data_IF_463309195602
#
_entry.id   IF_463309195602
#
_cell.length_a   1.000
_cell.length_b   1.000
_cell.length_c   1.000
_cell.angle_alpha   90.00
_cell.angle_beta   90.00
_cell.angle_gamma   90.00
#
_symmetry.space_group_name_H-M   'P 1'
#
loop_
_entity.id
_entity.type
_entity.pdbx_description
1 polymer ?
#
# COMPACT_ATOMS: atom_id res chain seq x y z
N UNK A 1 -15.63 26.18 -20.12
CA UNK A 1 -16.24 27.12 -18.60
C UNK A 1 -15.78 25.80 -17.71
N UNK A 2 -14.95 25.92 -16.70
CA UNK A 2 -14.46 25.25 -15.95
C UNK A 2 -15.67 24.76 -14.95
N UNK A 3 -16.22 23.66 -14.75
CA UNK A 3 -17.48 23.15 -14.05
C UNK A 3 -17.39 23.66 -12.79
N UNK A 4 -18.21 24.12 -11.73
CA UNK A 4 -18.53 24.75 -10.30
C UNK A 4 -17.88 23.38 -9.74
N UNK A 5 -17.23 24.13 -8.96
CA UNK A 5 -16.33 22.82 -7.78
C UNK A 5 -17.59 22.32 -7.00
N UNK A 6 -18.34 21.33 -6.58
CA UNK A 6 -19.03 20.82 -5.90
C UNK A 6 -18.34 20.43 -4.07
N UNK A 7 -18.75 21.59 -3.58
CA UNK A 7 -17.76 21.45 -2.05
C UNK A 7 -19.01 21.01 -1.27
N UNK A 8 -18.55 19.76 -0.62
CA UNK A 8 -19.47 19.30 0.70
C UNK A 8 -18.66 20.01 2.00
N UNK A 9 -19.61 19.90 2.41
CA UNK A 9 -19.05 20.79 3.46
C UNK A 9 -19.65 20.07 5.13
N UNK A 10 -18.53 19.36 6.36
CA UNK A 10 -18.91 19.15 7.26
C UNK A 10 -18.66 20.28 8.73
N UNK A 11 -19.12 20.44 9.81
CA UNK A 11 -19.48 21.04 10.59
C UNK A 11 -19.07 22.89 9.77
N UNK A 12 -20.26 23.22 9.70
CA UNK A 12 -19.72 24.91 8.75
C UNK A 12 -19.39 25.89 9.38
N UNK A 13 -19.49 25.81 11.01
CA UNK A 13 -19.14 26.40 12.26
C UNK A 13 -17.90 26.59 12.92
N UNK A 14 -17.03 25.09 12.40
CA UNK A 14 -16.09 25.06 12.69
C UNK A 14 -14.58 26.23 13.21
N UNK A 15 -14.36 26.35 14.09
CA UNK A 15 -12.82 27.09 14.27
C UNK A 15 -11.88 26.92 13.62
N UNK A 16 -11.36 25.51 13.12
CA UNK A 16 -10.29 25.13 12.32
C UNK A 16 -10.27 24.74 10.98
N UNK A 17 -9.68 25.06 9.42
CA UNK A 17 -10.27 24.57 8.35
C UNK A 17 -9.24 23.94 8.37
N UNK A 18 -10.30 22.40 7.06
CA UNK A 18 -9.58 21.16 6.68
C UNK A 18 -9.90 21.07 5.86
N UNK A 19 -9.44 21.08 4.79
CA UNK A 19 -9.58 20.55 3.26
C UNK A 19 -9.09 19.13 2.64
N UNK A 20 -9.91 18.09 2.60
CA UNK A 20 -9.70 17.18 2.06
C UNK A 20 -10.07 17.05 0.42
N UNK A 21 -9.40 16.73 -0.23
CA UNK A 21 -8.84 16.59 -1.48
C UNK A 21 -9.77 15.82 -2.82
N UNK A 22 -10.26 14.70 -1.66
CA UNK A 22 -11.19 13.46 -2.26
C UNK A 22 -11.98 13.32 -1.19
N UNK A 23 -12.95 12.37 -1.46
CA UNK A 23 -13.57 11.47 -0.24
C UNK A 23 -12.76 10.55 0.11
N UNK A 24 -12.86 10.31 1.49
CA UNK A 24 -11.97 9.18 1.80
C UNK A 24 -12.81 8.00 3.03
N UNK A 25 -12.43 6.61 2.41
CA UNK A 25 -13.55 5.76 3.21
C UNK A 25 -13.59 5.89 4.61
N UNK A 26 -14.56 5.36 4.89
CA UNK A 26 -15.58 5.10 6.50
C UNK A 26 -15.76 6.96 6.66
N UNK A 27 -16.47 7.10 8.39
CA UNK A 27 -16.43 8.07 8.79
C UNK A 27 -15.98 8.52 9.43
N UNK A 28 -14.86 7.83 10.04
CA UNK A 28 -13.90 8.02 11.42
C UNK A 28 -13.25 9.27 11.40
N UNK A 29 -12.72 9.54 10.20
CA UNK A 29 -11.99 10.43 10.08
C UNK A 29 -12.76 11.58 10.04
N UNK A 30 -13.93 11.83 9.36
CA UNK A 30 -14.89 13.29 9.71
C UNK A 30 -14.83 13.23 10.82
N UNK A 31 -15.51 12.14 11.37
CA UNK A 31 -16.19 12.23 13.12
C UNK A 31 -14.71 13.09 14.20
N UNK A 32 -14.09 12.09 13.81
CA UNK A 32 -12.55 13.41 14.35
C UNK A 32 -12.45 14.38 14.63
N UNK A 33 -13.07 14.99 13.35
CA UNK A 33 -12.10 16.36 12.90
C UNK A 33 -13.32 17.16 13.05
N UNK A 34 -14.56 16.34 13.22
CA UNK A 34 -15.67 17.33 13.73
C UNK A 34 -16.02 17.81 15.02
N UNK A 35 -15.66 16.44 16.14
CA UNK A 35 -15.41 16.70 17.74
C UNK A 35 -14.75 17.49 17.78
N UNK A 36 -13.39 18.12 17.47
CA UNK A 36 -12.41 18.73 17.37
C UNK A 36 -12.26 19.91 16.64
N UNK A 37 -13.67 20.32 16.77
CA UNK A 37 -13.99 21.90 16.27
C UNK A 37 -13.57 22.13 15.00
N UNK A 38 -13.47 21.12 13.89
CA UNK A 38 -12.94 21.26 12.32
C UNK A 38 -14.12 21.52 11.54
N UNK A 39 -13.97 22.58 10.42
CA UNK A 39 -15.09 22.26 9.58
C UNK A 39 -13.99 22.00 8.51
N UNK A 40 -14.61 20.32 7.99
CA UNK A 40 -14.18 19.75 7.12
C UNK A 40 -14.56 20.27 5.18
N UNK A 41 -14.15 20.27 4.65
CA UNK A 41 -14.68 20.85 3.21
C UNK A 41 -13.90 19.80 2.10
N UNK A 42 -14.44 19.09 1.35
CA UNK A 42 -14.42 18.06 0.23
C UNK A 42 -13.81 18.93 -0.91
N UNK A 43 -12.82 18.82 -1.73
CA UNK A 43 -12.47 19.54 -3.21
C UNK A 43 -11.39 18.89 -4.02
N UNK A 44 -10.99 19.17 -5.10
CA UNK A 44 -10.11 18.60 -5.75
C UNK A 44 -8.56 19.58 -6.40
N UNK A 45 -7.79 19.54 -6.70
CA UNK A 45 -6.69 19.55 -7.25
C UNK A 45 -4.94 19.95 -6.51
N UNK A 46 -3.89 19.94 -6.74
CA UNK A 46 -2.41 19.26 -6.25
C UNK A 46 -1.45 20.11 -6.95
N UNK A 47 -0.58 20.82 -6.51
CA UNK A 47 0.64 20.99 -7.12
C UNK A 47 1.46 22.29 -6.15
N UNK A 48 2.21 22.59 -6.94
CA UNK A 48 3.38 23.76 -6.07
C UNK A 48 2.78 25.00 -5.66
N UNK A 49 1.61 25.48 -6.36
CA UNK A 49 1.21 26.68 -6.61
C UNK A 49 -0.05 26.23 -5.33
N UNK A 50 -0.35 24.61 -5.07
CA UNK A 50 -1.27 24.52 -3.70
C UNK A 50 -1.01 24.87 -2.17
N UNK A 51 0.48 24.62 -2.61
CA UNK A 51 1.97 24.54 -0.86
C UNK A 51 1.85 26.32 -0.99
N UNK A 52 2.02 27.12 -2.02
CA UNK A 52 2.25 28.39 -1.79
C UNK A 52 0.71 29.16 -1.08
N UNK A 53 0.12 28.87 -2.06
CA UNK A 53 -1.88 29.36 -1.65
C UNK A 53 -2.15 28.59 0.28
N UNK A 54 -1.62 27.65 -0.13
CA UNK A 54 -2.12 26.96 1.68
C UNK A 54 -1.12 27.98 2.81
N UNK A 55 -0.23 28.29 2.04
CA UNK A 55 0.95 28.93 3.13
C UNK A 55 0.02 29.96 3.41
N UNK A 56 0.19 31.35 2.61
CA UNK A 56 -0.43 31.94 2.23
C UNK A 56 -1.57 32.42 2.65
N UNK A 57 -2.41 31.15 2.72
CA UNK A 57 -3.88 31.16 3.75
C UNK A 57 -3.34 30.35 5.02
N UNK A 58 -2.14 30.83 5.61
CA UNK A 58 -2.07 30.62 7.19
C UNK A 58 -1.98 28.52 7.07
N UNK A 59 -2.69 27.83 6.49
CA UNK A 59 -2.11 26.69 6.27
C UNK A 59 -0.83 26.09 7.05
N UNK A 60 -0.77 25.00 8.01
CA UNK A 60 0.49 24.50 8.47
C UNK A 60 0.62 22.90 8.44
N UNK A 61 -0.24 22.21 6.96
CA UNK A 61 -0.18 20.66 7.57
C UNK A 61 -0.77 20.17 6.07
N UNK A 62 0.04 19.22 5.46
CA UNK A 62 -0.48 18.56 4.48
C UNK A 62 -0.43 17.03 4.96
N UNK A 63 -1.40 16.12 4.52
CA UNK A 63 -0.92 15.00 5.04
C UNK A 63 -1.59 13.84 3.74
N UNK A 64 -0.72 13.09 3.02
CA UNK A 64 -0.97 12.39 1.84
C UNK A 64 -1.41 10.89 2.39
N UNK A 65 -2.30 10.38 1.93
CA UNK A 65 -3.26 9.17 2.48
C UNK A 65 -1.93 7.92 1.39
N UNK A 66 -1.32 7.75 2.23
CA UNK A 66 -0.38 6.57 0.97
C UNK A 66 0.80 6.88 1.96
N UNK A 67 1.79 5.44 1.92
CA UNK A 67 3.12 5.60 2.72
C UNK A 67 4.08 6.31 1.88
N UNK A 68 4.34 6.09 0.63
CA UNK A 68 5.37 5.76 -0.46
C UNK A 68 4.60 8.11 -0.71
N UNK A 69 5.71 9.17 -0.95
CA UNK A 69 5.34 10.11 -1.22
C UNK A 69 6.31 10.78 -2.53
N UNK A 70 6.72 9.79 -2.82
CA UNK A 70 7.16 10.43 -4.93
C UNK A 70 6.35 11.34 -4.90
N UNK A 71 5.15 11.62 -5.11
CA UNK A 71 4.17 12.52 -5.69
C UNK A 71 3.80 13.64 -4.91
N UNK A 72 4.81 13.51 -3.89
CA UNK A 72 4.53 14.93 -2.95
C UNK A 72 6.00 15.83 -2.93
N UNK A 73 6.32 17.06 -3.42
CA UNK A 73 7.36 17.82 -3.93
C UNK A 73 7.86 18.15 -1.61
N UNK A 74 8.35 17.30 -1.38
CA UNK A 74 8.48 17.95 0.36
C UNK A 74 9.82 18.93 0.17
N UNK A 75 10.54 19.19 -0.90
CA UNK A 75 11.17 20.84 -0.63
C UNK A 75 10.57 21.57 -0.74
N UNK A 76 9.70 21.90 -1.92
CA UNK A 76 8.75 23.11 -1.35
C UNK A 76 7.81 22.97 -0.45
N UNK A 77 7.33 21.95 0.00
CA UNK A 77 7.08 22.09 1.66
C UNK A 77 7.66 22.44 2.62
N UNK A 78 9.28 22.21 2.40
CA UNK A 78 10.27 22.73 3.88
C UNK A 78 10.44 24.23 3.31
N UNK A 79 10.34 24.83 1.92
CA UNK A 79 10.66 26.01 1.51
C UNK A 79 9.31 27.04 2.44
N UNK A 80 8.29 25.93 2.64
CA UNK A 80 6.92 27.18 2.93
C UNK A 80 6.45 26.68 4.45
N UNK A 81 6.98 26.18 4.91
CA UNK A 81 7.19 25.79 6.36
C UNK A 81 5.85 24.80 6.65
N UNK A 82 5.40 23.84 5.37
CA UNK A 82 3.98 23.17 5.48
C UNK A 82 4.66 21.75 6.00
N UNK A 83 4.28 21.35 7.33
CA UNK A 83 4.48 20.30 7.45
C UNK A 83 3.87 18.99 6.74
N UNK A 84 4.19 18.07 6.20
CA UNK A 84 3.99 16.60 5.14
C UNK A 84 4.03 15.48 6.16
N UNK A 85 2.45 14.72 5.92
CA UNK A 85 2.09 13.77 6.56
C UNK A 85 2.06 12.67 5.79
N UNK A 86 1.90 11.70 6.19
CA UNK A 86 2.16 10.11 5.70
C UNK A 86 1.23 9.20 6.59
N UNK A 87 0.89 8.11 5.59
CA UNK A 87 0.45 6.74 6.47
C UNK A 87 1.11 5.55 6.67
N UNK A 88 2.26 5.71 7.48
CA UNK A 88 2.92 4.14 7.70
C UNK A 88 2.40 3.32 8.59
N UNK A 89 2.88 1.93 8.78
CA UNK A 89 2.68 0.89 9.84
C UNK A 89 1.11 0.22 8.99
N UNK A 90 -0.13 0.86 8.82
CA UNK A 90 -1.54 0.63 8.72
C UNK A 90 -1.44 -0.56 7.60
N UNK A 91 -0.61 0.08 6.15
CA UNK A 91 -1.00 -1.15 4.86
C UNK A 91 0.03 -2.26 4.81
N UNK A 92 0.98 -2.14 5.77
CA UNK A 92 2.02 -3.52 5.48
C UNK A 92 1.31 -4.37 5.14
N UNK A 93 0.81 -5.03 6.26
CA UNK A 93 -0.02 -6.81 5.68
C UNK A 93 -0.75 -6.68 4.56
N UNK A 94 -1.76 -5.74 4.64
CA UNK A 94 -2.73 -5.56 3.60
C UNK A 94 -1.96 -5.85 1.94
N UNK A 95 -0.90 -5.21 2.01
CA UNK A 95 -0.27 -5.04 0.91
C UNK A 95 0.87 -6.38 0.66
N UNK A 96 1.15 -6.99 1.75
CA UNK A 96 1.80 -7.75 1.12
C UNK A 96 1.02 -9.74 0.95
N UNK A 97 -0.49 -9.25 1.81
CA UNK A 97 -1.39 -10.12 1.30
C UNK A 97 -1.72 -10.08 0.17
N UNK A 98 -2.18 -8.58 -0.60
CA UNK A 98 -1.78 -9.12 -2.39
C UNK A 98 -0.90 -8.85 -2.86
N UNK A 99 0.42 -9.04 -2.33
CA UNK A 99 1.55 -9.53 -3.28
C UNK A 99 1.56 -11.37 -3.24
N UNK A 100 1.07 -11.64 -2.01
CA UNK A 100 1.07 -13.35 -1.68
C UNK A 100 0.04 -13.85 -2.65
N UNK A 101 -1.64 -13.15 -2.69
CA UNK A 101 -2.29 -13.77 -3.60
C UNK A 101 -2.42 -13.46 -4.84
N UNK A 102 -1.38 -12.39 -5.29
CA UNK A 102 -1.12 -12.38 -6.59
C UNK A 102 -0.07 -13.84 -7.27
N UNK A 103 1.01 -14.14 -6.36
CA UNK A 103 1.88 -15.04 -6.24
C UNK A 103 1.12 -16.35 -6.74
N UNK A 104 0.00 -16.84 -5.70
CA UNK A 104 -0.59 -17.61 -5.14
C UNK A 104 -1.68 -17.83 -6.37
N UNK A 105 -2.57 -16.91 -6.94
CA UNK A 105 -2.91 -16.88 -8.00
C UNK A 105 -2.12 -16.58 -9.56
N UNK A 106 -1.63 -16.72 -9.55
CA UNK A 106 -0.13 -16.33 -10.88
C UNK A 106 0.21 -18.01 -11.33
N UNK A 107 0.70 -18.28 -10.24
CA UNK A 107 0.98 -20.02 -9.95
C UNK A 107 -0.20 -20.88 -10.37
N UNK A 108 -1.24 -20.28 -9.69
CA UNK A 108 -2.64 -21.64 -9.89
C UNK A 108 -3.16 -21.27 -10.66
N UNK A 109 -3.07 -20.34 -11.99
CA UNK A 109 -3.98 -19.64 -12.62
C UNK A 109 -5.35 -19.71 -12.59
N UNK A 110 -5.34 -19.20 -11.54
CA UNK A 110 -6.62 -18.59 -10.89
C UNK A 110 -7.62 -17.99 -11.61
N UNK A 111 -7.20 -16.59 -12.29
CA UNK A 111 -7.94 -15.79 -13.02
C UNK A 111 -8.41 -16.51 -14.41
N UNK A 112 -7.33 -17.23 -14.84
CA UNK A 112 -7.72 -18.12 -16.24
C UNK A 112 -9.07 -19.04 -16.20
N UNK A 113 -9.04 -19.55 -15.04
CA UNK A 113 -9.82 -20.81 -14.53
C UNK A 113 -11.26 -20.23 -14.07
N UNK A 114 -11.39 -19.11 -13.84
CA UNK A 114 -12.70 -18.26 -13.34
C UNK A 114 -12.96 -17.66 -14.60
N UNK A 115 -12.40 -17.31 -15.55
CA UNK A 115 -12.98 -16.77 -16.60
C UNK A 115 -13.69 -18.09 -17.45
N UNK A 116 -13.01 -18.75 -17.61
CA UNK A 116 -13.32 -20.28 -18.33
C UNK A 116 -14.66 -21.06 -17.88
N UNK A 117 -14.79 -21.01 -16.40
CA UNK A 117 -15.89 -21.30 -15.31
C UNK A 117 -17.17 -20.79 -15.91
N UNK A 118 -16.92 -18.76 -16.11
CA UNK A 118 -17.89 -18.14 -16.19
C UNK A 118 -18.42 -18.83 -17.27
N UNK A 119 -17.64 -18.55 -18.20
CA UNK A 119 -18.23 -18.75 -20.08
C UNK A 119 -18.82 -20.00 -19.97
N UNK A 120 -18.95 -21.16 -19.30
CA UNK A 120 -19.66 -22.28 -19.35
C UNK A 120 -18.92 -23.08 -20.11
N UNK A 121 -17.84 -23.05 -19.68
CA UNK A 121 -16.70 -24.36 -20.65
C UNK A 121 -16.37 -25.37 -19.91
N UNK A 122 -16.88 -25.32 -18.78
CA UNK A 122 -16.49 -26.84 -17.99
C UNK A 122 -17.59 -27.94 -18.17
N UNK A 123 -17.05 -28.78 -18.92
CA UNK A 123 -17.58 -30.13 -18.92
C UNK A 123 -17.07 -31.41 -17.86
N UNK A 124 -16.19 -31.10 -17.21
CA UNK A 124 -15.79 -31.82 -16.47
C UNK A 124 -14.11 -31.72 -16.12
N UNK A 125 -14.34 -32.45 -15.14
CA UNK A 125 -12.46 -32.83 -14.55
C UNK A 125 -11.57 -33.17 -15.24
N UNK A 126 -10.65 -32.84 -15.76
CA UNK A 126 -9.70 -33.16 -16.67
C UNK A 126 -8.21 -33.09 -15.83
N UNK A 127 -7.53 -34.00 -16.11
CA UNK A 127 -5.97 -33.98 -15.57
C UNK A 127 -5.19 -32.83 -16.00
N UNK A 128 -5.62 -32.22 -17.25
CA UNK A 128 -4.79 -31.35 -17.71
C UNK A 128 -4.94 -30.10 -17.04
N UNK A 129 -6.80 -29.62 -17.10
CA UNK A 129 -6.86 -28.48 -16.85
C UNK A 129 -6.65 -27.64 -16.10
N UNK A 130 -6.12 -26.38 -16.61
CA UNK A 130 -5.43 -25.57 -15.34
C UNK A 130 -4.36 -25.78 -14.55
N UNK A 131 -3.30 -26.84 -14.96
CA UNK A 131 -2.30 -27.10 -14.28
C UNK A 131 -1.25 -26.00 -14.40
N UNK A 132 -0.88 -25.63 -12.68
CA UNK A 132 -0.04 -24.64 -12.73
C UNK A 132 0.85 -25.11 -11.51
N UNK A 133 1.43 -23.93 -10.80
CA UNK A 133 2.82 -24.21 -10.34
C UNK A 133 2.88 -24.73 -8.81
N UNK A 134 3.57 -25.23 -8.28
CA UNK A 134 3.51 -25.60 -7.32
C UNK A 134 4.14 -25.42 -6.49
N UNK A 135 4.26 -23.94 -5.26
CA UNK A 135 5.13 -23.13 -4.78
C UNK A 135 5.74 -23.89 -3.45
N UNK A 136 5.50 -24.77 -3.09
CA UNK A 136 6.09 -25.49 -1.66
C UNK A 136 7.77 -25.60 -2.16
N UNK A 137 8.68 -25.34 -1.30
CA UNK A 137 10.03 -25.68 -1.67
C UNK A 137 10.91 -24.93 -2.83
N UNK A 138 9.97 -23.46 -3.31
CA UNK A 138 10.40 -22.80 -4.53
C UNK A 138 11.02 -21.83 -3.79
N UNK A 139 11.82 -20.81 -4.42
CA UNK A 139 12.86 -20.01 -3.81
C UNK A 139 11.61 -18.60 -4.15
N UNK A 140 11.89 -18.16 -3.05
CA UNK A 140 11.21 -16.45 -2.70
C UNK A 140 11.90 -15.45 -2.85
N UNK A 141 12.60 -14.94 -3.73
CA UNK A 141 13.09 -13.52 -4.21
C UNK A 141 12.47 -12.50 -3.70
N UNK A 142 13.30 -11.31 -2.68
CA UNK A 142 12.24 -10.44 -2.55
C UNK A 142 13.40 -8.81 -2.97
N UNK A 143 12.95 -8.18 -3.58
CA UNK A 143 13.89 -6.80 -3.98
C UNK A 143 13.02 -5.58 -2.95
N UNK A 144 13.37 -5.23 -2.46
CA UNK A 144 13.37 -4.10 -0.94
C UNK A 144 12.69 -5.02 0.31
N UNK A 145 13.46 -5.69 0.93
CA UNK A 145 13.06 -6.15 2.42
C UNK A 145 13.31 -5.26 3.48
N UNK A 146 12.42 -4.00 3.03
CA UNK A 146 11.61 -2.83 3.93
C UNK A 146 10.44 -3.74 4.68
N UNK A 147 9.45 -3.13 5.21
CA UNK A 147 8.43 -3.54 5.63
C UNK A 147 7.19 -4.38 4.92
N UNK A 148 6.71 -4.10 4.06
CA UNK A 148 6.60 -4.63 3.54
C UNK A 148 6.94 -6.23 2.61
N UNK A 149 7.98 -6.13 2.08
CA UNK A 149 9.12 -7.29 1.71
C UNK A 149 9.63 -8.43 2.64
N UNK A 150 9.26 -7.53 3.97
CA UNK A 150 9.83 -8.63 5.06
C UNK A 150 8.27 -9.35 5.76
N UNK A 151 7.04 -8.56 5.83
CA UNK A 151 5.98 -9.30 6.11
C UNK A 151 5.81 -9.93 4.55
N UNK A 152 5.93 -10.09 3.22
CA UNK A 152 5.78 -10.82 2.46
C UNK A 152 6.46 -12.02 2.23
N UNK A 153 7.71 -12.05 2.54
CA UNK A 153 9.06 -12.94 2.60
C UNK A 153 7.95 -13.79 3.82
N UNK A 154 7.89 -13.12 4.89
CA UNK A 154 7.13 -14.12 6.23
C UNK A 154 6.62 -14.72 6.07
N UNK A 155 5.17 -14.58 4.75
CA UNK A 155 3.83 -15.22 4.33
C UNK A 155 4.34 -16.11 3.77
N UNK A 156 5.32 -16.03 2.89
CA UNK A 156 5.88 -17.06 2.31
C UNK A 156 6.46 -18.32 2.36
N UNK A 157 7.51 -17.58 3.20
CA UNK A 157 8.44 -18.39 4.02
C UNK A 157 8.12 -19.56 5.10
N UNK A 158 6.74 -18.77 5.60
CA UNK A 158 6.37 -19.43 7.07
C UNK A 158 4.70 -19.66 6.63
N UNK A 159 4.33 -21.06 5.91
CA UNK A 159 3.15 -21.37 5.73
C UNK A 159 1.71 -20.62 6.31
N UNK A 160 0.76 -20.11 5.34
CA UNK A 160 -0.35 -19.71 5.14
C UNK A 160 -1.53 -20.38 6.81
N UNK A 161 -0.66 -20.34 8.00
CA UNK A 161 -0.97 -20.65 9.20
C UNK A 161 -0.07 -19.84 9.92
N UNK A 162 -1.17 -19.12 10.77
CA UNK A 162 -0.56 -17.85 12.01
C UNK A 162 -1.11 -19.29 12.99
N UNK A 163 0.44 -20.15 13.14
CA UNK A 163 0.14 -21.19 14.16
C UNK A 163 0.67 -21.01 15.79
N UNK A 164 0.10 -21.34 16.68
CA UNK A 164 0.50 -22.01 18.15
C UNK A 164 1.49 -21.83 18.34
N UNK A 165 2.80 -21.20 19.38
CA UNK A 165 3.95 -22.29 19.61
C UNK A 165 3.70 -23.47 19.92
N UNK A 166 2.73 -24.17 19.86
CA UNK A 166 2.65 -25.07 20.71
C UNK A 166 3.04 -26.22 19.18
N UNK A 167 2.42 -25.61 18.28
CA UNK A 167 2.41 -26.45 16.49
C UNK A 167 3.76 -25.91 15.98
N UNK A 168 4.44 -24.89 16.20
CA UNK A 168 5.61 -24.41 15.77
C UNK A 168 6.36 -25.65 16.48
N UNK A 169 6.49 -26.12 17.77
CA UNK A 169 7.29 -27.29 18.56
C UNK A 169 6.83 -28.41 17.36
N UNK A 170 5.86 -28.97 17.23
CA UNK A 170 4.91 -30.29 16.77
C UNK A 170 5.79 -30.18 15.32
N UNK A 171 5.64 -29.39 14.66
CA UNK A 171 6.55 -29.56 13.21
C UNK A 171 7.82 -29.34 13.14
N UNK A 172 8.94 -28.73 14.01
CA UNK A 172 10.21 -28.99 14.43
C UNK A 172 10.57 -30.68 15.13
N UNK A 173 9.54 -31.18 15.97
CA UNK A 173 9.32 -32.31 16.22
C UNK A 173 9.17 -33.66 15.05
N UNK A 174 8.46 -33.13 14.45
CA UNK A 174 8.23 -33.84 13.30
C UNK A 174 9.72 -33.68 11.74
N UNK A 175 10.84 -33.30 12.21
CA UNK A 175 11.33 -33.13 11.44
C UNK A 175 11.85 -32.22 10.36
N UNK A 176 10.51 -31.08 10.18
CA UNK A 176 10.54 -29.97 9.37
C UNK A 176 11.77 -29.14 9.42
N UNK A 177 12.14 -29.20 7.72
CA UNK A 177 13.84 -28.38 7.85
C UNK A 177 13.25 -26.60 7.92
N UNK A 178 14.28 -26.15 8.81
CA UNK A 178 14.15 -24.90 9.10
C UNK A 178 14.10 -23.99 7.50
N UNK A 179 13.46 -22.66 7.44
CA UNK A 179 13.47 -22.00 6.31
C UNK A 179 15.01 -21.32 6.10
N UNK A 180 16.23 -21.54 5.15
CA UNK A 180 17.51 -20.58 5.47
C UNK A 180 17.08 -19.18 4.74
N UNK A 181 17.46 -18.21 4.71
CA UNK A 181 17.77 -16.94 4.12
C UNK A 181 18.70 -16.33 4.06
N UNK A 182 19.18 -15.69 2.51
CA UNK A 182 20.91 -15.00 2.16
C UNK A 182 20.15 -13.48 1.88
N UNK A 183 20.98 -12.67 2.36
CA UNK A 183 20.93 -11.44 1.71
C UNK A 183 21.25 -11.14 0.86
N UNK A 184 20.89 -10.67 -0.65
CA UNK A 184 21.80 -10.68 -1.66
C UNK A 184 21.81 -9.22 -1.86
N UNK A 185 23.56 -8.36 -2.26
CA UNK A 185 23.71 -7.28 -2.78
C UNK A 185 23.17 -6.43 -3.56
N UNK A 186 22.89 -7.32 -4.58
CA UNK A 186 22.00 -6.32 -6.10
C UNK A 186 20.43 -7.64 -6.95
N UNK A 187 19.91 -7.03 -7.23
CA UNK A 187 18.99 -7.21 -7.42
C UNK A 187 19.03 -8.10 -8.94
N UNK A 188 20.38 -8.46 -9.39
CA UNK A 188 21.31 -9.27 -10.42
C UNK A 188 21.65 -11.01 -9.66
N UNK A 189 21.54 -10.31 -8.11
CA UNK A 189 22.12 -11.82 -7.37
C UNK A 189 19.96 -12.52 -7.58
N UNK A 190 19.54 -11.85 -6.97
CA UNK A 190 18.08 -12.53 -6.41
C UNK A 190 17.72 -13.18 -7.66
N UNK A 191 17.97 -12.37 -9.20
CA UNK A 191 17.43 -12.55 -9.99
C UNK A 191 17.98 -14.45 -10.46
N UNK A 192 19.48 -14.08 -10.29
CA UNK A 192 20.16 -15.87 -10.33
C UNK A 192 19.66 -16.66 -9.92
N UNK A 193 19.43 -16.51 -8.47
CA UNK A 193 19.01 -17.88 -7.53
C UNK A 193 17.64 -17.99 -8.00
N UNK A 194 16.42 -17.25 -8.77
CA UNK A 194 15.56 -17.79 -9.03
C UNK A 194 15.18 -18.53 -9.75
N UNK A 195 14.02 -19.85 -9.71
CA UNK A 195 13.51 -21.22 -10.14
C UNK A 195 13.56 -20.48 -11.53
N UNK A 196 13.59 -21.55 -12.26
CA UNK A 196 13.25 -21.91 -13.69
C UNK A 196 11.64 -21.42 -14.35
N UNK A 197 11.08 -21.55 -13.50
CA UNK A 197 9.25 -21.24 -13.97
C UNK A 197 9.47 -19.99 -12.66
N UNK A 198 10.39 -19.12 -12.72
CA UNK A 198 10.10 -17.77 -12.05
C UNK A 198 8.08 -17.40 -12.56
N UNK A 199 7.53 -16.54 -11.31
CA UNK A 199 6.66 -15.32 -10.88
C UNK A 199 7.13 -14.70 -10.42
N UNK A 200 6.75 -13.45 -11.26
CA UNK A 200 7.12 -11.55 -11.01
C UNK A 200 5.90 -11.19 -10.51
N UNK A 201 6.34 -10.67 -9.17
CA UNK A 201 4.93 -9.90 -8.65
C UNK A 201 5.29 -8.47 -8.33
N UNK A 202 4.85 -7.71 -8.88
CA UNK A 202 5.14 -6.22 -8.59
C UNK A 202 3.77 -5.33 -7.99
N UNK A 203 3.87 -5.49 -6.34
CA UNK A 203 3.40 -4.10 -5.76
C UNK A 203 3.55 -2.97 -5.12
N UNK A 204 4.44 -2.57 -5.16
CA UNK A 204 5.40 -1.65 -4.92
C UNK A 204 5.21 -0.09 -5.70
N UNK A 205 5.92 -0.19 -7.26
CA UNK A 205 5.67 1.08 -8.02
C UNK A 205 5.74 0.73 -9.77
N UNK A 206 4.89 1.32 -10.48
CA UNK A 206 4.97 0.54 -11.86
C UNK A 206 6.53 0.65 -12.35
N UNK A 207 7.13 1.89 -11.97
CA UNK A 207 8.31 2.29 -12.80
C UNK A 207 9.38 1.44 -12.14
N UNK A 208 9.83 0.50 -11.71
CA UNK A 208 10.38 -0.59 -11.63
C UNK A 208 10.80 -1.73 -12.59
N UNK A 209 9.15 -1.68 -13.54
CA UNK A 209 9.37 -2.80 -14.10
C UNK A 209 9.49 -2.07 -15.89
N UNK A 210 10.15 -2.51 -16.15
CA UNK A 210 10.18 -1.62 -17.87
C UNK A 210 8.57 -2.56 -18.36
N UNK A 211 7.55 -1.88 -18.90
CA UNK A 211 6.48 -2.48 -18.97
C UNK A 211 6.14 -3.23 -20.50
N UNK A 212 6.98 -2.36 -21.54
CA UNK A 212 7.41 -2.95 -22.79
C UNK A 212 7.81 -4.28 -22.64
N UNK A 213 9.21 -4.36 -22.22
CA UNK A 213 10.09 -5.02 -22.18
C UNK A 213 8.96 -6.49 -21.09
N UNK A 214 8.46 -6.42 -20.21
CA UNK A 214 7.57 -7.04 -20.08
C UNK A 214 6.72 -7.43 -20.72
N UNK A 215 6.21 -7.01 -21.24
CA UNK A 215 4.93 -7.41 -22.78
C UNK A 215 5.39 -8.20 -23.74
N UNK A 216 6.24 -8.04 -24.60
CA UNK A 216 7.57 -8.60 -25.02
C UNK A 216 7.96 -9.88 -24.44
N UNK A 217 8.50 -10.19 -23.29
CA UNK A 217 8.60 -11.26 -22.19
C UNK A 217 7.90 -12.18 -22.45
N UNK A 218 6.07 -11.56 -22.09
CA UNK A 218 4.93 -11.99 -21.55
C UNK A 218 4.80 -13.68 -22.86
N UNK A 219 4.86 -12.61 -24.20
CA UNK A 219 4.48 -12.74 -25.56
C UNK A 219 5.48 -14.65 -25.76
N UNK A 220 6.53 -13.81 -25.55
CA UNK A 220 7.67 -14.84 -26.12
C UNK A 220 7.67 -16.44 -25.01
N UNK A 221 7.22 -16.12 -23.85
CA UNK A 221 6.93 -17.11 -22.63
C UNK A 221 5.97 -17.19 -21.84
N UNK A 222 5.05 -18.05 -22.46
CA UNK A 222 3.93 -18.51 -22.43
C UNK A 222 3.59 -19.05 -20.63
N UNK A 223 4.87 -19.65 -20.56
CA UNK A 223 5.13 -20.51 -19.20
C UNK A 223 5.70 -19.20 -17.82
N UNK A 224 5.97 -17.95 -17.68
CA UNK A 224 6.04 -17.07 -17.62
C UNK A 224 5.09 -16.48 -17.08
N UNK A 225 5.18 -15.95 -15.82
CA UNK A 225 3.76 -15.47 -15.01
C UNK A 225 4.33 -14.03 -14.41
N UNK A 226 3.24 -13.84 -14.41
CA UNK A 226 3.65 -12.26 -13.53
C UNK A 226 1.99 -11.91 -12.85
N UNK A 227 2.07 -11.05 -11.57
CA UNK A 227 1.11 -10.69 -10.56
C UNK A 227 1.63 -9.25 -10.39
N UNK A 228 0.79 -8.09 -11.35
CA UNK A 228 1.07 -6.62 -11.12
C UNK A 228 -0.55 -5.86 -10.26
N UNK A 229 0.19 -5.00 -9.45
CA UNK A 229 -0.93 -4.46 -8.69
C UNK A 229 -0.59 -2.80 -9.63
N UNK A 230 0.21 -2.54 -10.05
CA UNK A 230 0.85 -1.25 -10.39
C UNK A 230 1.33 -0.88 -11.46
N UNK A 231 1.34 0.25 -12.39
CA UNK A 231 1.94 0.48 -14.03
C UNK A 231 2.60 1.61 -14.34
N UNK A 232 3.45 1.68 -15.08
CA UNK A 232 4.10 2.88 -14.91
C UNK A 232 3.64 4.12 -15.57
N UNK A 233 2.46 3.91 -16.38
CA UNK A 233 1.46 5.07 -16.64
C UNK A 233 0.43 4.64 -16.36
N UNK A 234 0.36 5.04 -14.84
CA UNK A 234 -1.01 4.26 -14.37
C UNK A 234 -2.01 6.04 -15.04
N UNK A 235 -3.51 5.56 -15.02
CA UNK A 235 -4.26 4.40 -14.78
C UNK A 235 -4.40 3.62 -15.80
N UNK A 236 -3.15 3.79 -16.92
CA UNK A 236 -3.33 3.07 -18.18
C UNK A 236 -2.04 1.92 -18.49
N UNK A 237 -2.37 0.84 -18.54
CA UNK A 237 -1.14 -0.10 -19.05
C UNK A 237 -0.57 -0.10 -20.32
N UNK A 238 0.55 -0.54 -20.31
CA UNK A 238 1.21 -0.67 -21.70
C UNK A 238 0.19 -1.61 -22.94
N UNK A 239 0.63 -1.43 -24.11
CA UNK A 239 -0.46 -2.10 -25.35
C UNK A 239 -0.18 -3.39 -25.31
N UNK A 240 -1.32 -4.30 -25.29
CA UNK A 240 -0.79 -6.07 -25.27
C UNK A 240 -0.61 -6.43 -24.27
N UNK A 241 -0.78 -5.71 -22.44
CA UNK A 241 -0.85 -6.31 -21.42
C UNK A 241 -1.92 -6.72 -20.95
N UNK A 242 -3.14 -6.21 -21.57
CA UNK A 242 -4.66 -6.63 -21.24
C UNK A 242 -4.63 -8.00 -22.10
N UNK A 243 -4.05 -8.31 -23.15
CA UNK A 243 -3.96 -9.20 -23.80
C UNK A 243 -3.43 -10.88 -22.98
N UNK A 244 -2.67 -10.43 -22.25
CA UNK A 244 -1.57 -11.43 -21.38
C UNK A 244 -2.51 -12.51 -20.82
N UNK A 245 -2.79 -13.77 -20.88
CA UNK A 245 -3.43 -14.73 -19.93
C UNK A 245 -2.28 -15.05 -19.21
N UNK A 246 -1.30 -14.94 -19.08
CA UNK A 246 -0.25 -15.65 -18.24
C UNK A 246 -0.34 -13.91 -17.49
N UNK A 247 -0.67 -12.90 -17.22
CA UNK A 247 -0.60 -12.11 -16.58
C UNK A 247 -1.70 -11.91 -15.87
N UNK A 248 -1.63 -11.68 -14.31
CA UNK A 248 -3.22 -11.03 -13.11
C UNK A 248 -2.72 -9.65 -12.78
N UNK A 249 -3.36 -8.77 -13.55
CA UNK A 249 -3.60 -7.68 -13.54
C UNK A 249 -4.55 -6.96 -12.40
N UNK A 250 -4.11 -6.44 -11.53
CA UNK A 250 -5.46 -5.84 -10.46
C UNK A 250 -5.21 -3.94 -10.28
N UNK A 251 -6.32 -3.34 -10.09
CA UNK A 251 -6.02 -1.43 -10.51
C UNK A 251 -5.66 -1.02 -8.88
N UNK A 252 -4.35 -0.97 -8.60
CA UNK A 252 -3.57 -0.51 -7.80
C UNK A 252 -4.44 -0.38 -6.13
N UNK A 253 -4.59 -1.72 -5.39
CA UNK A 253 -5.66 -2.22 -4.83
C UNK A 253 -4.49 -2.92 -3.39
N UNK A 254 -3.49 -2.89 -3.33
CA UNK A 254 -2.13 -3.13 -2.83
C UNK A 254 -2.78 -2.84 -1.13
N UNK A 255 -3.13 -1.80 -0.51
CA UNK A 255 -4.25 -1.21 0.58
C UNK A 255 -5.21 -1.24 0.91
N UNK A 256 -5.99 -2.03 -0.27
CA UNK A 256 -7.38 -1.86 -0.45
C UNK A 256 -8.54 -2.73 0.41
N UNK A 257 -7.87 -2.72 1.94
CA UNK A 257 -8.38 -3.30 2.95
C UNK A 257 -9.57 -2.51 3.10
N UNK A 258 -10.95 -2.74 4.22
CA UNK A 258 -11.69 -1.50 4.81
C UNK A 258 -10.86 -1.22 5.83
N UNK A 259 -10.39 -2.07 6.66
CA UNK A 259 -9.23 -1.60 7.82
C UNK A 259 -8.48 -1.06 7.37
N UNK A 260 -7.70 -0.95 6.16
CA UNK A 260 -6.15 -0.53 6.37
C UNK A 260 -6.75 1.12 5.37
N UNK A 261 -7.36 1.50 4.38
CA UNK A 261 -8.05 2.73 4.08
C UNK A 261 -8.65 3.47 5.33
N UNK A 262 -9.59 2.85 5.71
CA UNK A 262 -10.32 3.74 7.11
C UNK A 262 -9.12 4.50 7.86
N UNK A 263 -8.03 3.22 8.01
CA UNK A 263 -7.04 3.48 9.06
C UNK A 263 -6.33 4.88 8.79
N UNK A 264 -6.19 4.70 7.30
CA UNK A 264 -5.11 5.43 6.46
C UNK A 264 -5.72 6.85 6.49
N UNK A 265 -7.04 6.98 6.14
CA UNK A 265 -7.79 7.99 6.06
C UNK A 265 -7.57 9.05 7.95
N UNK A 266 -7.62 7.80 8.78
CA UNK A 266 -7.73 7.99 9.73
C UNK A 266 -6.24 8.71 10.46
N UNK A 267 -5.14 8.60 10.28
CA UNK A 267 -3.81 9.12 10.40
C UNK A 267 -4.05 10.10 9.70
N UNK A 268 -4.12 10.40 8.06
CA UNK A 268 -4.58 11.32 7.29
C UNK A 268 -4.43 12.44 8.20
N UNK A 269 -5.99 12.26 8.69
CA UNK A 269 -6.59 13.49 9.43
C UNK A 269 -5.80 13.97 10.92
N UNK A 270 -5.30 13.12 11.32
CA UNK A 270 -5.02 13.11 13.04
C UNK A 270 -3.25 13.85 12.64
N UNK A 271 -2.60 13.66 11.43
CA UNK A 271 -1.85 14.56 10.95
C UNK A 271 -1.72 15.84 11.22
N UNK A 272 -3.11 16.20 10.28
CA UNK A 272 -3.30 17.48 10.33
C UNK A 272 -3.99 18.42 10.95
N UNK A 273 -4.61 16.93 11.82
CA UNK A 273 -5.18 17.85 13.43
C UNK A 273 -4.47 17.94 14.01
N UNK A 274 -3.54 16.93 14.45
CA UNK A 274 -2.13 17.22 15.26
C UNK A 274 -1.31 18.80 14.93
N UNK A 275 -1.38 18.92 14.13
CA UNK A 275 -0.64 20.03 13.48
C UNK A 275 -1.32 21.55 13.81
N UNK A 276 -2.58 21.57 13.18
CA UNK A 276 -3.18 22.34 13.40
C UNK A 276 -3.63 22.62 15.56
N UNK A 277 -3.55 21.89 15.78
CA UNK A 277 -3.63 21.48 17.81
C UNK A 277 -2.15 22.08 18.50
N UNK A 278 -1.12 21.66 17.42
CA UNK A 278 0.53 21.70 18.33
C UNK A 278 0.85 20.44 19.03
N UNK A 279 0.44 19.36 18.56
CA UNK A 279 0.48 18.34 18.99
C UNK A 279 2.07 17.64 18.99
N UNK A 280 2.93 17.22 19.37
CA UNK A 280 4.28 16.60 19.30
C UNK A 280 4.21 15.70 18.37
N UNK A 281 5.30 15.17 17.51
CA UNK A 281 5.24 13.98 16.59
C UNK A 281 5.44 11.98 17.49
N UNK A 282 4.75 11.62 16.96
CA UNK A 282 4.94 10.45 17.40
C UNK A 282 6.10 9.77 17.32
N UNK A 283 6.61 8.95 18.35
CA UNK A 283 8.43 8.34 18.56
C UNK A 283 8.26 7.56 17.28
N UNK A 284 7.52 6.22 17.03
CA UNK A 284 7.46 5.15 16.07
C UNK A 284 6.51 5.65 15.04
N UNK A 285 6.80 6.41 13.99
CA UNK A 285 5.49 6.23 12.87
C UNK A 285 5.25 4.84 13.19
N UNK A 286 5.53 3.28 13.25
CA UNK A 286 5.00 2.52 12.10
C UNK A 286 3.80 1.86 13.39
N UNK A 287 4.19 2.44 14.52
CA UNK A 287 3.00 2.04 15.84
C UNK A 287 2.40 2.75 15.77
N UNK A 288 1.07 2.60 14.60
CA UNK A 288 0.03 3.29 14.66
C UNK A 288 -1.71 2.86 15.43
N UNK A 289 -1.60 1.37 15.92
CA UNK A 289 -2.61 0.58 16.89
C UNK A 289 -3.24 1.70 17.85
N UNK A 290 -2.38 2.58 18.55
CA UNK A 290 -3.08 3.65 19.72
C UNK A 290 -3.92 4.32 18.49
N UNK A 291 -3.52 4.92 17.65
CA UNK A 291 -4.51 6.47 16.56
C UNK A 291 -5.57 5.22 16.23
N UNK A 292 -5.58 3.60 15.72
CA UNK A 292 -6.59 3.60 15.01
C UNK A 292 -7.67 2.51 16.14
N UNK A 293 -7.25 2.44 17.45
CA UNK A 293 -8.21 1.67 18.28
C UNK A 293 -9.88 2.64 18.24
N UNK A 294 -10.57 2.26 18.01
CA UNK A 294 -11.79 2.57 18.74
C UNK A 294 -12.68 2.71 19.91
N UNK A 295 -11.93 2.15 20.51
CA UNK A 295 -12.24 2.12 22.02
C UNK A 295 -11.96 3.08 22.84
N UNK A 296 -10.98 3.54 22.54
CA UNK A 296 -10.38 4.41 22.84
C UNK A 296 -9.83 6.18 22.42
N UNK A 297 -9.87 7.11 22.57
CA UNK A 297 -9.55 8.20 22.25
C UNK A 297 -7.58 7.79 21.48
N UNK A 298 -7.63 8.87 20.92
CA UNK A 298 -6.48 8.69 19.95
C UNK A 298 -5.46 9.75 20.79
N UNK A 299 -3.88 9.25 20.84
CA UNK A 299 -3.02 9.84 21.66
C UNK A 299 -3.10 11.53 20.78
N UNK A 300 -2.67 12.17 21.81
CA UNK A 300 -2.42 13.98 21.48
C UNK A 300 -1.11 13.89 20.77
N UNK A 301 -1.05 13.36 19.70
CA UNK A 301 0.43 13.20 18.86
C UNK A 301 0.11 13.35 17.53
N UNK A 302 0.77 13.52 16.19
CA UNK A 302 0.92 13.72 14.75
C UNK A 302 1.75 11.99 14.77
N UNK A 303 0.82 11.07 14.16
CA UNK A 303 1.32 9.69 14.15
C UNK A 303 2.42 9.60 13.15
N UNK A 304 2.65 10.84 11.97
CA UNK A 304 3.62 10.89 10.91
C UNK A 304 4.28 12.14 10.18
N UNK A 305 5.34 12.46 10.18
CA UNK A 305 5.32 13.73 9.41
C UNK A 305 6.88 13.31 9.10
N UNK A 306 6.97 13.41 7.82
CA UNK A 306 7.84 12.99 6.68
C UNK A 306 9.08 14.25 6.74
N UNK A 307 8.75 15.42 6.88
CA UNK A 307 10.00 16.55 6.95
C UNK A 307 9.89 17.31 8.27
N UNK A 308 10.10 16.43 9.33
CA UNK A 308 9.68 16.72 10.77
C UNK A 308 11.41 17.37 11.22
N UNK A 309 12.44 16.74 11.15
CA UNK A 309 13.82 17.45 10.97
C UNK A 309 14.02 18.43 10.21
N UNK A 310 13.69 18.73 9.06
CA UNK A 310 13.97 20.31 8.55
C UNK A 310 12.72 21.51 9.09
N UNK A 311 11.78 20.95 9.60
CA UNK A 311 10.74 21.86 10.06
C UNK A 311 11.22 22.45 11.76
N UNK A 312 12.14 21.33 12.08
CA UNK A 312 12.41 21.36 14.23
C UNK A 312 11.61 20.99 14.87
N UNK A 313 10.45 20.15 14.16
CA UNK A 313 9.32 19.76 15.46
C UNK A 313 9.77 18.39 16.44
N UNK A 314 8.83 19.09 17.58
CA UNK A 314 9.45 18.08 18.42
C UNK A 314 8.82 16.28 18.77
N UNK A 315 9.24 15.48 18.58
CA UNK A 315 9.06 14.62 19.00
C UNK A 315 8.80 14.18 20.49
N UNK A 316 7.43 13.09 20.36
CA UNK A 316 6.39 12.88 21.88
C UNK A 316 7.84 12.17 22.64
N UNK A 317 7.42 12.12 23.99
CA UNK A 317 8.17 11.48 24.94
C UNK A 317 6.72 10.43 25.41
N UNK A 318 6.03 10.58 24.83
CA UNK A 318 4.75 9.43 25.51
C UNK A 318 4.97 7.90 24.75
#
# INVERSE_FOLDING_TARGET
MAKPLQVEIHNPNGKYRVISTKPMPGTRWINLLIQQDCRLELTEDWGETLFSALSKAGGKAFSNMAVGYNNVDVNAANKFGVAVGNTPGVLTETTAELAASLSLAAARRIVEADVFMRAGLYDGWLPHLFVGNLLKGQTVGVIGAGRIGSAYARMMVIKLHTLSLTYGQFLKANGEQHVTWKRASTMEEVLREADVEAILVNCSRGPVIDEVALVEHLKANPMFRVGLDVFEDEPYMKPGLADMKNAVVVPHIASASKWTREGMATLAALNVLGKIKGYPIWADPNRVDPFLDEKTPPPAACPSIVNLKALGLPVSKL
#
